data_IF_120112437059
#
_entry.id   IF_120112437059
#
_cell.length_a   1.000
_cell.length_b   1.000
_cell.length_c   1.000
_cell.angle_alpha   90.00
_cell.angle_beta   90.00
_cell.angle_gamma   90.00
#
_symmetry.space_group_name_H-M   'P 1'
#
loop_
_entity.id
_entity.type
_entity.pdbx_description
1 polymer ?
#
# COMPACT_ATOMS: atom_id res chain seq x y z
N UNK A 1 -11.82 -6.17 -3.28
CA UNK A 1 -12.76 -6.30 -3.01
C UNK A 1 -12.54 -4.94 -1.70
N UNK A 2 -13.40 -3.85 -1.85
CA UNK A 2 -12.91 -2.55 -0.35
C UNK A 2 -13.90 -3.14 0.13
N UNK A 3 -13.68 -3.00 2.19
CA UNK A 3 -14.12 -3.43 3.24
C UNK A 3 -13.94 -2.15 4.00
N UNK A 4 -13.17 -0.94 3.46
CA UNK A 4 -13.79 0.65 4.08
C UNK A 4 -14.53 1.46 4.32
N UNK A 5 -15.82 0.72 3.87
CA UNK A 5 -16.91 1.46 3.34
C UNK A 5 -17.77 2.04 5.23
N UNK A 6 -17.76 3.18 4.88
CA UNK A 6 -18.36 3.91 6.06
C UNK A 6 -19.84 3.46 6.44
N UNK A 7 -20.17 3.36 7.54
CA UNK A 7 -21.60 3.25 8.23
C UNK A 7 -21.72 2.14 8.19
N UNK A 8 -21.38 0.99 7.21
CA UNK A 8 -22.04 -0.02 6.95
C UNK A 8 -22.00 -1.27 8.09
N UNK A 9 -21.78 -1.22 8.86
CA UNK A 9 -22.34 -2.04 10.18
C UNK A 9 -23.11 -1.65 11.11
N UNK A 10 -22.85 -0.19 11.62
CA UNK A 10 -23.44 0.62 12.74
C UNK A 10 -23.59 1.74 11.68
N UNK A 11 -24.82 2.93 11.44
CA UNK A 11 -25.28 3.77 11.02
C UNK A 11 -24.39 5.09 12.16
N UNK A 12 -24.27 4.85 13.43
CA UNK A 12 -23.57 6.15 14.42
C UNK A 12 -22.10 6.14 14.67
N UNK A 13 -21.91 5.18 13.76
CA UNK A 13 -20.48 4.61 13.88
C UNK A 13 -19.78 4.42 12.27
N UNK A 14 -18.94 5.45 12.13
CA UNK A 14 -18.32 5.41 11.05
C UNK A 14 -17.31 4.06 10.18
N UNK A 15 -16.52 3.73 10.99
CA UNK A 15 -15.88 2.56 10.83
C UNK A 15 -16.15 1.61 11.75
N UNK A 16 -16.96 1.67 12.47
CA UNK A 16 -17.85 0.75 13.44
C UNK A 16 -18.61 -0.36 13.07
N UNK A 17 -18.49 -1.08 14.12
CA UNK A 17 -17.62 -2.10 14.90
C UNK A 17 -16.07 -1.80 14.23
N UNK A 18 -15.01 -2.21 15.00
CA UNK A 18 -13.71 -2.45 14.38
C UNK A 18 -13.68 -3.84 14.97
N UNK A 19 -12.16 -4.63 14.25
CA UNK A 19 -11.43 -5.55 14.68
C UNK A 19 -10.74 -5.24 16.27
N UNK A 20 -10.78 -5.07 16.51
CA UNK A 20 -10.21 -4.16 18.19
C UNK A 20 -11.16 -3.72 19.44
N UNK A 21 -12.46 -3.86 18.48
CA UNK A 21 -13.87 -3.07 19.54
C UNK A 21 -13.61 -3.92 21.01
N UNK A 22 -14.11 -3.13 22.49
CA UNK A 22 -13.94 -4.03 23.32
C UNK A 22 -15.09 -4.87 23.72
N UNK A 23 -16.27 -5.13 23.11
CA UNK A 23 -17.36 -6.09 22.92
C UNK A 23 -16.67 -7.10 21.68
N UNK A 24 -16.87 -8.36 22.27
CA UNK A 24 -16.62 -9.52 21.35
C UNK A 24 -17.73 -9.40 20.47
N UNK A 25 -18.90 -9.66 20.70
CA UNK A 25 -19.65 -9.23 19.67
C UNK A 25 -19.85 -8.63 18.50
N UNK A 26 -19.49 -7.44 18.69
CA UNK A 26 -18.80 -6.12 17.70
C UNK A 26 -17.65 -6.91 17.03
N UNK A 27 -16.74 -7.15 17.95
CA UNK A 27 -15.80 -7.88 16.60
C UNK A 27 -15.82 -9.46 16.05
N UNK A 28 -16.91 -9.78 16.36
CA UNK A 28 -17.69 -10.90 15.65
C UNK A 28 -17.78 -10.45 14.37
N UNK A 29 -18.88 -9.34 14.30
CA UNK A 29 -19.69 -8.70 13.71
C UNK A 29 -18.57 -8.29 12.16
N UNK A 30 -17.60 -8.07 12.82
CA UNK A 30 -16.65 -7.23 12.02
C UNK A 30 -15.70 -8.70 10.98
N UNK A 31 -15.64 -9.18 11.93
CA UNK A 31 -14.98 -10.41 11.41
C UNK A 31 -16.06 -10.96 10.32
N UNK A 32 -17.35 -11.06 10.18
CA UNK A 32 -18.27 -11.97 9.25
C UNK A 32 -18.47 -11.26 8.17
N UNK A 33 -18.40 -9.47 8.56
CA UNK A 33 -18.26 -8.77 7.33
C UNK A 33 -17.07 -9.35 6.47
N UNK A 34 -15.82 -9.54 6.87
CA UNK A 34 -14.56 -9.45 6.01
C UNK A 34 -14.58 -10.84 5.66
N UNK A 35 -14.98 -12.18 6.31
CA UNK A 35 -15.59 -13.27 5.85
C UNK A 35 -16.24 -13.47 4.88
N UNK A 36 -17.24 -12.65 4.88
CA UNK A 36 -18.42 -12.80 3.65
C UNK A 36 -17.59 -11.86 2.43
N UNK A 37 -16.87 -10.42 2.65
CA UNK A 37 -16.11 -9.95 1.37
C UNK A 37 -15.23 -11.33 0.82
N UNK A 38 -14.59 -11.65 1.45
CA UNK A 38 -13.72 -12.95 1.33
C UNK A 38 -14.17 -13.81 -0.20
N UNK A 39 -15.76 -14.58 0.47
CA UNK A 39 -16.85 -14.81 -0.49
C UNK A 39 -16.87 -14.59 -1.48
N UNK A 40 -17.78 -12.74 -1.43
CA UNK A 40 -18.01 -12.26 -2.60
C UNK A 40 -16.66 -11.78 -3.62
N UNK A 41 -15.40 -11.74 -2.82
CA UNK A 41 -14.05 -11.58 -3.97
C UNK A 41 -14.12 -12.80 -4.66
N UNK A 42 -13.96 -14.07 -4.69
CA UNK A 42 -13.75 -15.37 -4.87
C UNK A 42 -15.12 -15.39 -6.25
N UNK A 43 -16.54 -15.28 -5.53
CA UNK A 43 -17.33 -15.14 -6.61
C UNK A 43 -17.10 -14.30 -8.02
N UNK A 44 -16.37 -12.89 -7.57
CA UNK A 44 -16.00 -12.03 -8.66
C UNK A 44 -14.58 -12.02 -9.25
N UNK A 45 -14.34 -13.43 -8.91
CA UNK A 45 -12.86 -13.43 -9.16
C UNK A 45 -11.85 -12.30 -9.02
N UNK A 46 -12.20 -11.58 -7.77
CA UNK A 46 -11.14 -10.48 -7.24
C UNK A 46 -9.86 -10.48 -6.77
N UNK A 47 -9.09 -9.53 -7.32
CA UNK A 47 -7.55 -10.21 -6.70
C UNK A 47 -7.06 -9.97 -5.52
N UNK A 48 -7.64 -9.28 -4.53
CA UNK A 48 -7.54 -9.45 -3.26
C UNK A 48 -8.79 -8.94 -2.31
N UNK A 49 -8.75 -9.13 -1.04
CA UNK A 49 -10.08 -8.23 -0.20
C UNK A 49 -9.45 -7.33 0.85
N UNK A 50 -9.31 -5.62 0.70
CA UNK A 50 -8.67 -4.96 1.39
C UNK A 50 -9.44 -4.89 2.94
N UNK A 51 -8.55 -4.49 3.92
CA UNK A 51 -8.97 -4.23 5.00
C UNK A 51 -8.15 -3.46 5.72
N UNK A 52 -8.37 -2.69 6.84
CA UNK A 52 -7.18 -2.24 8.01
C UNK A 52 -7.68 -2.75 9.36
N UNK A 53 -6.65 -2.45 9.94
CA UNK A 53 -6.75 -2.74 11.70
C UNK A 53 -8.13 -1.90 12.43
N UNK A 54 -8.47 -0.42 12.16
CA UNK A 54 -8.88 0.17 12.77
C UNK A 54 -7.93 0.63 14.22
N UNK A 55 -9.13 1.96 14.63
CA UNK A 55 -8.60 2.70 16.00
C UNK A 55 -8.32 2.14 16.96
N UNK A 56 -7.49 1.93 17.93
CA UNK A 56 -6.80 1.68 19.23
C UNK A 56 -8.36 2.33 20.00
N UNK A 57 -8.85 1.64 20.53
CA UNK A 57 -10.67 2.05 21.49
C UNK A 57 -9.51 2.69 22.78
N UNK A 58 -10.31 4.07 23.53
CA UNK A 58 -9.61 4.61 24.55
C UNK A 58 -9.69 3.47 25.60
N UNK A 59 -8.93 3.37 26.88
CA UNK A 59 -8.51 3.14 27.27
C UNK A 59 -8.45 1.13 27.00
N UNK A 60 -7.74 0.95 26.02
CA UNK A 60 -7.30 -0.50 25.64
C UNK A 60 -5.78 -0.20 25.40
N UNK A 61 -4.94 -1.01 26.28
CA UNK A 61 -3.61 -1.02 26.27
C UNK A 61 -3.29 -1.94 24.71
N UNK A 62 -1.77 -1.43 24.07
CA UNK A 62 -1.82 -2.00 22.77
C UNK A 62 -1.58 -3.67 22.68
N UNK A 63 -0.67 -3.76 23.91
CA UNK A 63 -0.89 -5.72 24.00
C UNK A 63 -1.88 -6.05 23.90
N UNK A 64 -3.52 -5.53 24.37
CA UNK A 64 -4.82 -6.06 24.45
C UNK A 64 -5.08 -5.69 22.87
N UNK A 65 -5.10 -4.57 22.34
CA UNK A 65 -5.36 -4.12 20.81
C UNK A 65 -4.29 -5.35 19.85
N UNK A 66 -3.24 -5.82 19.74
CA UNK A 66 -2.51 -6.77 19.04
C UNK A 66 -2.79 -8.17 19.09
N UNK A 67 -3.24 -8.23 20.43
CA UNK A 67 -3.92 -9.44 20.37
C UNK A 67 -5.65 -9.85 20.01
N UNK A 68 -6.25 -8.78 20.17
CA UNK A 68 -7.60 -8.77 19.74
C UNK A 68 -7.41 -8.35 18.16
N UNK A 69 -6.40 -8.33 17.42
CA UNK A 69 -6.36 -8.04 16.10
C UNK A 69 -5.85 -9.49 15.54
N UNK A 70 -5.04 -10.01 16.14
CA UNK A 70 -4.60 -11.16 15.94
C UNK A 70 -5.41 -12.35 15.95
N UNK A 71 -6.21 -12.65 16.77
CA UNK A 71 -7.36 -13.66 17.26
C UNK A 71 -8.65 -13.03 16.20
N UNK A 72 -8.82 -11.98 15.73
CA UNK A 72 -9.90 -11.45 14.62
C UNK A 72 -9.39 -12.20 13.22
N UNK A 73 -8.35 -11.85 12.98
CA UNK A 73 -7.20 -12.00 11.88
C UNK A 73 -7.35 -13.49 11.48
N UNK A 74 -7.50 -14.38 12.53
CA UNK A 74 -7.67 -15.93 12.25
C UNK A 74 -8.44 -16.87 11.15
N UNK A 75 -10.05 -16.24 11.61
CA UNK A 75 -11.39 -16.96 11.21
C UNK A 75 -11.05 -16.21 9.66
N UNK A 76 -10.85 -15.11 9.21
CA UNK A 76 -10.37 -14.66 8.08
C UNK A 76 -9.74 -14.87 6.88
N UNK A 77 -8.21 -15.80 7.76
CA UNK A 77 -7.36 -15.84 6.98
C UNK A 77 -7.23 -17.44 6.52
N UNK A 78 -7.96 -18.20 7.24
CA UNK A 78 -8.89 -19.32 6.71
C UNK A 78 -9.57 -19.50 5.76
N UNK A 79 -10.77 -18.52 5.67
CA UNK A 79 -11.96 -17.78 4.87
C UNK A 79 -10.71 -17.48 3.38
N UNK A 80 -9.75 -16.97 3.48
CA UNK A 80 -9.14 -15.99 2.81
C UNK A 80 -8.38 -17.41 1.94
N UNK A 81 -7.51 -18.51 2.71
CA UNK A 81 -6.78 -19.53 2.22
C UNK A 81 -7.35 -20.56 1.48
N UNK A 82 -8.99 -20.48 1.74
CA UNK A 82 -10.40 -21.78 2.10
C UNK A 82 -10.32 -21.07 0.19
N UNK A 83 -11.05 -19.71 -0.12
CA UNK A 83 -11.22 -18.96 -0.91
C UNK A 83 -9.74 -19.26 -2.02
N UNK A 84 -8.85 -18.75 -2.12
CA UNK A 84 -7.37 -18.72 -2.72
C UNK A 84 -7.59 -16.92 -3.06
N UNK A 85 -8.22 -16.28 -2.08
CA UNK A 85 -8.09 -14.68 -2.21
C UNK A 85 -7.47 -14.35 -1.02
N UNK A 86 -6.38 -13.47 -1.80
CA UNK A 86 -5.50 -12.74 -0.25
C UNK A 86 -6.22 -12.15 0.47
N UNK A 87 -6.09 -11.51 1.70
CA UNK A 87 -6.75 -10.72 2.59
C UNK A 87 -5.57 -9.71 2.41
N UNK A 88 -5.76 -8.40 2.08
CA UNK A 88 -4.35 -7.17 1.80
C UNK A 88 -4.92 -6.09 3.05
N UNK A 89 -4.00 -6.00 3.99
CA UNK A 89 -4.40 -5.14 5.24
C UNK A 89 -3.43 -4.30 4.70
N UNK A 90 -4.42 -3.05 4.88
CA UNK A 90 -3.73 -1.70 5.02
C UNK A 90 -3.27 -0.90 6.11
N UNK A 91 -1.64 -0.42 6.34
CA UNK A 91 -1.14 0.76 7.33
C UNK A 91 -1.61 1.89 7.15
N UNK A 92 -2.70 2.27 8.19
CA UNK A 92 -3.45 3.43 7.85
C UNK A 92 -3.44 4.31 9.18
N UNK A 93 -2.85 5.68 8.54
CA UNK A 93 -2.66 6.75 9.58
C UNK A 93 -3.57 6.78 10.63
N UNK A 94 -3.27 6.80 12.03
CA UNK A 94 -3.91 6.51 13.48
C UNK A 94 -4.59 5.40 13.54
N UNK A 95 -4.03 4.63 12.69
CA UNK A 95 -4.93 2.99 13.37
C UNK A 95 -3.56 1.94 14.13
N UNK A 96 -4.10 0.66 14.17
CA UNK A 96 -3.25 0.61 15.55
C UNK A 96 -1.78 -0.20 14.47
N UNK A 97 -2.32 -0.62 13.35
CA UNK A 97 -1.44 -1.04 12.20
C UNK A 97 -0.99 0.16 11.07
N UNK A 98 -0.32 1.13 11.40
CA UNK A 98 -0.08 2.42 10.75
C UNK A 98 0.83 2.09 10.02
N UNK A 99 1.86 1.42 9.78
CA UNK A 99 3.56 1.83 9.34
C UNK A 99 3.62 0.15 8.41
N UNK A 100 4.49 0.34 7.65
CA UNK A 100 5.03 -1.46 7.10
C UNK A 100 5.72 -1.98 8.41
N UNK A 101 6.12 -1.44 9.35
CA UNK A 101 6.89 -2.35 10.53
C UNK A 101 5.49 -2.90 11.22
N UNK A 102 4.38 -2.12 11.42
CA UNK A 102 3.08 -2.94 12.02
C UNK A 102 2.99 -4.09 11.01
N UNK A 103 2.82 -3.83 9.66
CA UNK A 103 2.51 -4.41 8.89
C UNK A 103 3.53 -6.09 9.19
N UNK A 104 4.99 -6.05 9.54
CA UNK A 104 5.59 -6.60 9.08
C UNK A 104 5.51 -7.51 11.01
N UNK A 105 5.66 -6.44 12.11
CA UNK A 105 5.05 -7.07 13.17
C UNK A 105 3.95 -8.20 13.36
N UNK A 106 2.29 -7.93 12.62
CA UNK A 106 1.28 -8.56 12.30
C UNK A 106 1.54 -9.65 11.90
N UNK A 107 2.73 -10.22 10.55
CA UNK A 107 3.03 -10.86 9.73
C UNK A 107 3.28 -12.16 10.80
N UNK A 108 4.86 -11.54 11.77
CA UNK A 108 5.45 -12.81 12.44
C UNK A 108 4.54 -13.23 13.31
N UNK A 109 3.20 -11.91 14.30
CA UNK A 109 2.71 -13.07 15.22
C UNK A 109 1.45 -13.48 15.07
N UNK A 110 1.39 -13.55 13.46
CA UNK A 110 0.82 -14.73 12.86
C UNK A 110 1.21 -15.65 11.94
N UNK A 111 2.72 -15.85 12.46
CA UNK A 111 2.86 -17.27 11.47
C UNK A 111 3.32 -17.09 10.53
N UNK A 112 3.66 -15.56 9.99
CA UNK A 112 3.90 -15.48 8.35
C UNK A 112 2.96 -16.71 7.51
N UNK A 113 1.66 -16.30 7.51
CA UNK A 113 0.53 -16.95 6.51
C UNK A 113 0.32 -16.08 5.37
N UNK A 114 -0.05 -17.38 3.90
CA UNK A 114 0.58 -17.02 2.78
C UNK A 114 -0.70 -16.57 2.56
N UNK A 115 -1.92 -16.23 2.98
CA UNK A 115 -2.78 -15.28 2.18
C UNK A 115 -2.94 -14.09 2.25
N UNK A 116 -2.14 -13.79 3.94
CA UNK A 116 -2.30 -12.23 4.08
C UNK A 116 -0.95 -11.65 3.21
N UNK A 117 -1.53 -10.58 2.89
CA UNK A 117 -0.94 -9.66 1.92
C UNK A 117 -0.98 -8.57 2.12
N UNK A 118 -0.80 -7.20 1.67
CA UNK A 118 -0.10 -5.73 1.90
C UNK A 118 -1.19 -5.14 0.73
N UNK A 119 -2.25 -3.78 1.20
CA UNK A 119 -2.55 -3.04 0.38
C UNK A 119 -1.49 -1.69 0.84
N UNK A 120 -0.49 -0.87 -0.27
CA UNK A 120 0.19 -0.07 -0.03
C UNK A 120 -0.68 1.39 -0.02
N UNK A 121 -0.78 2.01 0.35
CA UNK A 121 -0.88 3.65 -0.10
C UNK A 121 0.15 4.34 0.34
N UNK A 122 0.25 4.83 -1.09
CA UNK A 122 1.69 5.71 -1.51
C UNK A 122 1.39 7.03 -0.84
N UNK A 123 0.60 7.28 -0.33
CA UNK A 123 0.33 8.94 0.56
C UNK A 123 0.11 8.48 1.71
N UNK A 124 0.19 7.60 2.44
CA UNK A 124 0.21 6.89 3.65
C UNK A 124 2.02 6.48 3.94
N UNK A 125 2.73 6.47 2.84
CA UNK A 125 3.86 6.30 2.97
C UNK A 125 4.48 7.65 2.97
N UNK A 126 4.14 8.69 1.98
CA UNK A 126 4.39 10.15 2.30
C UNK A 126 4.12 10.40 3.85
N UNK A 127 3.29 10.58 4.67
CA UNK A 127 2.57 10.50 5.35
C UNK A 127 3.83 10.25 6.98
N UNK A 128 3.83 8.97 6.93
CA UNK A 128 4.63 8.44 8.17
C UNK A 128 5.49 8.02 7.54
N UNK A 129 5.92 7.07 6.92
CA UNK A 129 7.03 6.05 6.86
C UNK A 129 8.47 6.75 7.08
N UNK A 130 9.84 6.46 7.44
CA UNK A 130 10.78 6.71 7.38
C UNK A 130 11.65 7.23 5.97
N UNK A 131 11.03 6.04 5.32
CA UNK A 131 11.52 5.88 4.07
C UNK A 131 10.74 6.92 2.99
N UNK A 132 11.67 7.09 1.53
CA UNK A 132 10.80 7.38 0.49
C UNK A 132 9.74 6.50 -0.19
N UNK A 133 8.67 7.09 -0.43
CA UNK A 133 7.58 6.47 -0.97
C UNK A 133 7.79 5.13 -1.66
N UNK A 134 8.82 5.63 -2.68
CA UNK A 134 9.58 4.63 -3.42
C UNK A 134 10.17 3.20 -3.12
N UNK A 135 10.93 3.72 -2.25
CA UNK A 135 11.35 2.50 -0.45
C UNK A 135 10.46 1.48 -0.22
N UNK A 136 9.55 2.55 -0.05
CA UNK A 136 8.07 1.80 0.71
C UNK A 136 7.93 0.43 -0.46
N UNK A 137 7.19 1.18 -1.74
CA UNK A 137 7.17 0.39 -2.44
C UNK A 137 8.05 -0.97 -2.90
N UNK A 138 9.31 -0.70 -3.13
CA UNK A 138 10.55 -1.98 -2.96
C UNK A 138 9.96 -2.65 -1.72
N UNK A 139 10.28 -2.19 -0.69
CA UNK A 139 10.15 -3.24 0.75
C UNK A 139 9.28 -3.86 1.34
N UNK A 140 7.67 -3.45 0.99
CA UNK A 140 6.31 -3.78 0.14
C UNK A 140 6.22 -4.75 -0.39
N UNK A 141 6.67 -5.20 -1.89
CA UNK A 141 6.99 -5.98 -3.00
C UNK A 141 6.47 -7.41 -3.15
N UNK A 142 6.95 -8.15 -1.80
CA UNK A 142 7.30 -9.19 -1.64
C UNK A 142 5.67 -9.49 -1.07
N UNK A 143 4.80 -8.89 -0.59
CA UNK A 143 3.28 -8.52 -0.30
C UNK A 143 2.66 -8.25 -0.89
N UNK A 144 2.98 -7.24 -1.90
CA UNK A 144 2.34 -6.58 -2.36
C UNK A 144 0.80 -7.11 -2.98
N UNK A 145 -0.65 -6.86 -3.06
CA UNK A 145 -1.80 -6.86 -3.59
C UNK A 145 -2.16 -6.33 -3.89
N UNK A 146 -2.24 -5.03 -3.40
CA UNK A 146 -3.32 -3.45 -3.99
C UNK A 146 -2.64 -2.62 -3.54
N UNK A 147 -2.58 -1.77 -4.66
CA UNK A 147 -1.98 -0.53 -4.04
C UNK A 147 -3.02 1.16 -4.30
N UNK A 148 -3.18 1.55 -3.44
CA UNK A 148 -3.68 3.14 -3.34
C UNK A 148 -2.83 4.05 -3.99
N UNK A 149 -2.76 5.10 -4.54
CA UNK A 149 -2.08 6.43 -4.57
C UNK A 149 -2.94 7.62 -4.91
N UNK A 150 -2.34 8.83 -4.77
CA UNK A 150 -2.61 10.18 -4.35
C UNK A 150 -1.67 10.68 -4.04
N UNK A 151 -1.74 12.37 -3.73
CA UNK A 151 -1.17 13.09 -3.65
C UNK A 151 -0.98 13.38 -1.86
N UNK A 152 -0.03 13.59 -1.54
CA UNK A 152 -0.05 13.61 0.10
C UNK A 152 1.43 14.42 0.69
N UNK A 153 1.14 15.46 1.76
CA UNK A 153 2.31 15.74 2.70
C UNK A 153 2.57 14.79 3.87
N UNK A 154 3.97 15.41 3.95
CA UNK A 154 4.58 14.35 4.89
C UNK A 154 3.92 15.26 6.57
N UNK A 155 3.49 13.85 7.54
CA UNK A 155 2.91 14.33 8.55
C UNK A 155 1.90 14.86 8.29
N UNK A 156 0.76 14.75 7.20
CA UNK A 156 -0.46 15.61 7.09
C UNK A 156 -1.46 14.12 6.17
N UNK A 157 -2.29 13.62 6.97
CA UNK A 157 -2.89 12.55 6.59
C UNK A 157 -4.35 13.16 5.92
N UNK A 158 -4.00 13.34 4.55
CA UNK A 158 -5.22 14.14 3.79
C UNK A 158 -4.77 14.34 2.03
N UNK A 159 -5.58 13.09 1.71
CA UNK A 159 -5.76 12.56 0.17
C UNK A 159 -5.83 13.58 -0.51
N UNK A 160 -5.16 13.95 -1.26
CA UNK A 160 -4.91 15.46 -2.33
C UNK A 160 -4.50 15.10 -3.56
N UNK A 161 -5.30 15.58 -5.00
CA UNK A 161 -4.93 15.93 -5.86
C UNK A 161 -4.04 15.80 -6.41
N UNK A 162 -3.27 14.82 -7.17
CA UNK A 162 -2.30 15.29 -7.76
C UNK A 162 -1.38 16.33 -8.40
N UNK A 163 -0.44 16.45 -7.75
CA UNK A 163 0.54 17.71 -7.88
C UNK A 163 -0.09 18.64 -6.52
N UNK A 164 -1.01 18.79 -5.78
CA UNK A 164 -1.43 19.54 -4.85
C UNK A 164 -0.15 19.22 -3.39
N UNK A 165 0.08 18.13 -3.58
CA UNK A 165 1.21 17.55 -2.29
C UNK A 165 2.70 17.20 -2.72
N UNK A 166 3.42 16.54 -2.04
CA UNK A 166 5.10 16.55 -1.82
C UNK A 166 5.22 15.03 -2.49
N UNK A 167 4.92 14.50 -3.38
CA UNK A 167 5.12 13.04 -3.86
C UNK A 167 6.32 13.20 -4.70
N UNK A 168 7.55 12.58 -5.31
CA UNK A 168 7.53 12.91 -6.69
C UNK A 168 7.22 11.21 -7.07
N UNK A 169 6.15 11.28 -7.82
CA UNK A 169 5.60 10.05 -8.74
C UNK A 169 6.63 9.31 -9.54
N UNK A 170 7.64 9.48 -10.55
CA UNK A 170 7.82 8.91 -11.65
C UNK A 170 9.10 8.12 -10.74
N UNK A 171 9.81 7.98 -9.52
CA UNK A 171 10.27 7.12 -8.68
C UNK A 171 9.62 5.90 -8.28
N UNK A 172 8.40 6.53 -7.61
CA UNK A 172 7.67 5.56 -7.46
C UNK A 172 6.74 4.28 -8.35
N UNK A 173 6.42 4.97 -9.68
CA UNK A 173 6.23 4.05 -10.31
C UNK A 173 7.23 3.34 -11.12
N UNK A 174 8.27 3.83 -11.23
CA UNK A 174 9.23 2.87 -11.57
C UNK A 174 9.78 1.90 -10.49
N UNK A 175 9.93 2.09 -9.25
CA UNK A 175 9.87 0.94 -8.20
C UNK A 175 8.50 0.14 -8.51
N UNK A 176 7.10 0.37 -8.44
CA UNK A 176 6.27 -0.78 -9.10
C UNK A 176 6.25 -1.33 -9.92
N UNK A 177 6.58 -1.11 -11.51
CA UNK A 177 6.95 -1.51 -12.56
C UNK A 177 8.46 -2.48 -12.18
N UNK A 178 9.31 -2.08 -11.53
CA UNK A 178 10.39 -3.03 -11.09
C UNK A 178 10.18 -4.02 -10.21
N UNK A 179 9.42 -3.72 -9.66
CA UNK A 179 8.49 -5.27 -8.82
C UNK A 179 8.04 -6.22 -9.43
N UNK A 180 7.30 -5.93 -10.59
CA UNK A 180 6.80 -6.77 -11.40
C UNK A 180 5.24 -7.30 -10.80
N UNK A 181 4.91 -5.95 -10.26
CA UNK A 181 3.55 -5.91 -9.62
C UNK A 181 2.31 -6.20 -10.69
N UNK A 182 1.23 -6.20 -10.63
CA UNK A 182 0.70 -6.52 -12.18
C UNK A 182 -0.78 -6.51 -11.59
N UNK A 183 -1.27 -6.00 -10.04
CA UNK A 183 -2.39 -5.67 -9.51
C UNK A 183 -2.98 -4.36 -10.45
N UNK A 184 -4.07 -3.72 -9.52
CA UNK A 184 -4.79 -2.38 -9.98
C UNK A 184 -3.99 -1.54 -8.85
N UNK A 185 -3.41 -0.61 -9.24
CA UNK A 185 -3.39 1.20 -8.53
C UNK A 185 -4.63 1.97 -8.85
N UNK A 186 -5.36 2.25 -7.78
CA UNK A 186 -6.52 2.80 -7.15
C UNK A 186 -5.96 4.50 -6.99
N UNK A 187 -6.96 5.47 -7.30
CA UNK A 187 -6.51 6.28 -7.02
C UNK A 187 -7.68 6.74 -5.69
N UNK A 188 -7.32 7.11 -4.74
CA UNK A 188 -7.82 7.07 -3.56
C UNK A 188 -8.23 8.89 -3.29
N UNK A 189 -9.16 9.44 -3.88
CA UNK A 189 -9.40 11.01 -3.50
C UNK A 189 -11.14 10.84 -2.41
N UNK A 190 -11.37 10.48 -1.43
CA UNK A 190 -12.63 10.19 -0.50
C UNK A 190 -13.13 11.25 -0.39
N UNK A 191 -12.64 13.03 -0.36
CA UNK A 191 -13.36 14.13 0.19
C UNK A 191 -13.58 14.77 -1.50
N UNK A 192 -13.30 13.98 -3.03
CA UNK A 192 -13.34 14.42 -4.23
C UNK A 192 -14.69 13.99 -4.91
N UNK A 193 -15.18 12.94 -4.69
CA UNK A 193 -16.43 12.39 -4.71
C UNK A 193 -17.12 13.44 -5.28
N UNK A 194 -17.42 14.40 -5.15
CA UNK A 194 -18.41 15.23 -5.58
C UNK A 194 -18.28 16.10 -6.96
N UNK A 195 -17.12 15.39 -6.99
CA UNK A 195 -16.61 15.79 -8.67
C UNK A 195 -15.50 15.05 -9.43
N UNK A 196 -15.91 13.42 -9.14
CA UNK A 196 -15.46 12.04 -9.36
C UNK A 196 -14.92 12.30 -10.57
N UNK A 197 -15.66 12.57 -11.71
CA UNK A 197 -15.31 12.80 -13.18
C UNK A 197 -14.14 13.39 -13.22
N UNK A 198 -13.99 14.67 -13.02
CA UNK A 198 -13.24 15.57 -13.33
C UNK A 198 -11.40 15.16 -12.63
N UNK A 199 -12.21 14.26 -11.10
CA UNK A 199 -10.72 14.34 -10.85
C UNK A 199 -10.32 12.95 -11.32
N UNK A 200 -10.69 11.78 -11.88
CA UNK A 200 -10.43 10.85 -12.97
C UNK A 200 -9.99 11.37 -14.21
N UNK A 201 -10.65 12.46 -14.49
CA UNK A 201 -9.75 13.10 -15.90
C UNK A 201 -8.60 13.71 -15.26
N UNK A 202 -8.15 14.10 -14.58
CA UNK A 202 -7.06 14.75 -14.41
C UNK A 202 -6.21 13.83 -13.94
N UNK A 203 -6.14 13.08 -12.83
CA UNK A 203 -5.31 11.76 -12.09
C UNK A 203 -4.51 10.93 -13.64
N UNK A 204 -5.52 10.57 -14.41
CA UNK A 204 -5.19 9.41 -15.47
C UNK A 204 -4.20 10.01 -16.49
N UNK A 205 -3.66 11.39 -16.89
CA UNK A 205 -3.27 12.04 -17.55
C UNK A 205 -2.01 12.40 -16.76
N UNK A 206 -1.75 12.73 -15.55
CA UNK A 206 -0.96 12.72 -14.46
C UNK A 206 0.17 12.07 -14.77
N UNK A 207 -0.42 10.77 -14.14
CA UNK A 207 -0.11 9.24 -13.38
C UNK A 207 1.04 9.14 -15.13
N UNK A 208 0.20 9.21 -16.36
CA UNK A 208 0.99 8.60 -17.67
C UNK A 208 2.07 9.57 -18.16
N UNK A 209 2.20 10.98 -17.43
CA UNK A 209 3.19 12.00 -17.91
C UNK A 209 4.39 11.68 -16.39
N UNK A 210 4.27 11.15 -15.65
CA UNK A 210 4.82 10.48 -13.85
C UNK A 210 5.40 9.47 -14.94
N UNK A 211 4.97 8.21 -15.70
CA UNK A 211 4.90 6.97 -15.78
C UNK A 211 6.22 7.24 -17.26
N UNK A 212 6.11 8.31 -18.11
CA UNK A 212 7.04 8.23 -19.27
C UNK A 212 8.71 9.20 -18.36
N UNK A 213 8.05 9.60 -17.51
CA UNK A 213 9.15 10.40 -17.08
C UNK A 213 9.92 9.02 -15.97
N UNK A 214 9.21 8.51 -15.67
CA UNK A 214 10.22 7.05 -14.48
C UNK A 214 10.94 6.30 -15.93
N UNK A 215 10.49 6.18 -17.08
CA UNK A 215 10.75 5.32 -17.97
C UNK A 215 12.21 5.85 -18.82
N UNK A 216 12.11 7.30 -18.99
CA UNK A 216 13.46 8.21 -19.30
C UNK A 216 14.29 8.28 -18.56
N UNK A 217 14.65 7.87 -17.32
CA UNK A 217 15.15 8.32 -16.03
C UNK A 217 15.80 6.76 -16.25
N UNK A 218 15.10 6.03 -16.53
CA UNK A 218 15.53 4.31 -16.33
C UNK A 218 16.98 4.17 -17.67
N UNK A 219 16.11 4.60 -18.49
CA UNK A 219 17.22 4.30 -19.85
C UNK A 219 18.56 4.99 -19.64
N UNK A 220 18.23 6.61 -19.47
CA UNK A 220 19.97 7.56 -19.37
C UNK A 220 20.62 7.05 -18.36
N UNK A 221 20.15 6.46 -17.40
CA UNK A 221 21.39 5.86 -16.62
C UNK A 221 22.33 4.83 -17.32
N UNK A 222 22.01 4.69 -18.28
CA UNK A 222 22.81 3.12 -18.86
C UNK A 222 23.91 3.77 -20.18
N UNK A 223 24.38 5.50 -19.97
CA UNK A 223 25.51 5.96 -20.79
C UNK A 223 26.15 5.85 -20.20
N UNK A 224 27.82 5.32 -18.86
CA UNK A 224 28.52 5.58 -18.95
C UNK A 224 29.33 5.66 -19.99
N UNK A 225 29.97 6.92 -20.34
CA UNK A 225 31.18 6.43 -21.63
C UNK A 225 32.57 5.39 -20.69
N UNK A 226 32.86 4.42 -21.39
CA UNK A 226 34.06 3.66 -20.97
C UNK A 226 35.35 4.63 -21.48
N UNK A 227 35.75 5.02 -19.93
CA UNK A 227 37.13 5.57 -19.86
C UNK A 227 38.00 4.83 -20.83
N UNK A 228 38.25 5.09 -22.20
CA UNK A 228 39.71 4.98 -23.15
C UNK A 228 40.83 4.46 -21.53
N UNK A 229 41.22 3.56 -22.09
CA UNK A 229 42.91 2.83 -21.17
C UNK A 229 43.81 3.66 -21.72
N UNK A 230 44.77 4.49 -20.77
CA UNK A 230 45.79 5.28 -21.49
C UNK A 230 47.17 4.63 -21.14
N UNK A 231 47.24 3.50 -22.19
CA UNK A 231 48.41 2.91 -22.20
C UNK A 231 48.83 2.96 -23.84
N UNK A 232 49.37 3.88 -24.15
CA UNK A 232 49.82 3.83 -25.41
C UNK A 232 51.23 4.87 -25.34
N UNK A 233 52.54 4.19 -25.01
CA UNK A 233 53.66 4.75 -24.74
C UNK A 233 53.98 5.00 -26.25
N UNK A 234 54.36 6.27 -26.73
CA UNK A 234 55.71 6.44 -27.68
C UNK A 234 56.89 5.94 -27.79
N UNK A 235 57.18 4.68 -28.38
CA UNK A 235 58.39 4.55 -28.40
C UNK A 235 59.58 5.36 -29.59
N UNK A 236 60.30 5.81 -28.89
CA UNK A 236 61.54 6.42 -29.82
C UNK A 236 62.34 5.80 -30.46
N UNK A 237 62.67 7.39 -31.83
CA UNK A 237 63.62 6.23 -32.84
C UNK A 237 64.80 7.28 -32.67
N UNK A 238 65.72 7.27 -32.46
CA UNK A 238 67.14 7.67 -33.08
C UNK A 238 67.50 7.25 -33.97
N UNK A 239 68.28 8.23 -34.74
CA UNK A 239 69.52 7.86 -35.47
C UNK A 239 69.27 8.90 -36.26
N UNK A 240 70.91 9.16 -36.39
CA UNK A 240 72.41 9.54 -36.03
C UNK A 240 72.74 11.09 -36.42
#
# INVERSE_FOLDING_TARGET
VETGARYVLDPRRKHGPSLLDPDPDDRARRVDLLVRAVQVAAELGAHAVHCFSGTVPDQTDEDTAWKRLTEAFGPVLDAASAAGVPLAVEPEPGHLLATLADFHHLRRALGDPEPLGLTLDIGHCQCLEPLAPADCVREAAPWLRHVQIEDMRRGVHEHLPFGDGEIDFPPVLAALAATGYRGLTVVELPRHSHAGPRFAAHSLPYLHRAAHLAAERTTGTSTVPSHGDPSATPEGSSTP
#
